data_IF_334748075285
#
_entry.id   IF_334748075285
#
_cell.length_a   1.000
_cell.length_b   1.000
_cell.length_c   1.000
_cell.angle_alpha   90.00
_cell.angle_beta   90.00
_cell.angle_gamma   90.00
#
_symmetry.space_group_name_H-M   'P 1'
#
loop_
_entity.id
_entity.type
_entity.pdbx_description
1 polymer ?
#
# COMPACT_ATOMS: atom_id res chain seq x y z
N UNK A 1 -2.44 -28.84 17.33
CA UNK A 1 -3.05 -28.71 16.03
C UNK A 1 -4.50 -28.80 16.36
N UNK A 2 -4.76 -27.44 17.04
CA UNK A 2 -6.38 -27.09 17.40
C UNK A 2 -6.29 -25.67 17.55
N UNK A 3 -5.82 -25.16 16.48
CA UNK A 3 -6.12 -23.08 17.20
C UNK A 3 -7.41 -22.47 15.72
N UNK A 4 -7.77 -23.52 14.93
CA UNK A 4 -8.44 -22.64 14.10
C UNK A 4 -9.92 -24.13 14.29
N UNK A 5 -10.75 -23.50 15.20
CA UNK A 5 -12.31 -24.42 14.89
C UNK A 5 -13.21 -23.21 13.95
N UNK A 6 -12.76 -23.01 12.69
CA UNK A 6 -13.59 -22.18 11.83
C UNK A 6 -14.77 -22.78 11.39
N UNK A 7 -15.17 -23.55 12.11
CA UNK A 7 -17.04 -23.88 11.72
C UNK A 7 -17.63 -22.73 11.14
N UNK A 8 -17.62 -22.28 9.85
CA UNK A 8 -18.37 -21.81 9.15
C UNK A 8 -19.61 -22.88 8.77
N UNK A 9 -20.76 -22.52 8.52
CA UNK A 9 -21.16 -23.83 7.43
C UNK A 9 -21.08 -23.67 5.87
N UNK A 10 -19.95 -24.60 5.80
CA UNK A 10 -19.26 -24.87 4.49
C UNK A 10 -19.82 -25.80 3.99
N UNK A 11 -20.97 -26.63 4.14
CA UNK A 11 -21.89 -27.93 3.34
C UNK A 11 -22.88 -27.05 2.55
N UNK A 12 -23.63 -25.60 3.13
CA UNK A 12 -24.42 -25.49 1.98
C UNK A 12 -24.14 -23.92 1.77
N UNK A 13 -24.14 -23.92 0.04
CA UNK A 13 -24.04 -22.70 -0.54
C UNK A 13 -24.93 -21.90 -0.14
N UNK A 14 -25.06 -20.42 0.47
CA UNK A 14 -26.18 -19.58 0.59
C UNK A 14 -26.43 -19.05 -0.36
N UNK A 15 -27.69 -19.00 -0.87
CA UNK A 15 -28.53 -18.68 -2.10
C UNK A 15 -28.56 -16.86 -2.66
N UNK A 16 -28.24 -16.29 -1.17
CA UNK A 16 -27.66 -14.98 -1.11
C UNK A 16 -26.58 -13.72 -0.50
N UNK A 17 -26.00 -13.75 -0.50
CA UNK A 17 -24.82 -13.09 0.19
C UNK A 17 -25.33 -11.53 0.84
N UNK A 18 -24.82 -10.59 2.11
CA UNK A 18 -24.99 -9.38 2.44
C UNK A 18 -23.94 -9.02 1.96
N UNK A 19 -24.48 -7.56 1.55
CA UNK A 19 -23.26 -6.24 1.02
C UNK A 19 -22.60 -5.80 2.59
N UNK A 20 -21.35 -5.88 2.24
CA UNK A 20 -20.49 -5.22 3.30
C UNK A 20 -19.56 -3.92 2.86
N UNK A 21 -20.36 -2.77 2.70
CA UNK A 21 -20.28 -1.55 2.38
C UNK A 21 -19.26 -0.79 3.04
N UNK A 22 -18.65 -1.01 3.90
CA UNK A 22 -17.25 -0.63 5.14
C UNK A 22 -16.40 -1.29 4.38
N UNK A 23 -16.17 -2.46 3.48
CA UNK A 23 -14.99 -3.01 2.74
C UNK A 23 -15.20 -3.11 1.01
N UNK A 24 -16.80 -3.07 0.68
CA UNK A 24 -16.07 -3.00 -0.75
C UNK A 24 -16.87 -1.60 -1.23
N UNK A 25 -17.24 -1.03 -0.37
CA UNK A 25 -17.91 0.91 -0.66
C UNK A 25 -17.22 1.78 -1.44
N UNK A 26 -17.97 2.44 -1.88
CA UNK A 26 -17.22 3.27 -3.17
C UNK A 26 -16.06 4.60 -2.55
N UNK A 27 -16.82 4.55 -1.25
CA UNK A 27 -15.59 5.98 -0.59
C UNK A 27 -14.37 5.19 -0.26
N UNK A 28 -14.39 4.06 0.67
CA UNK A 28 -12.94 3.34 0.52
C UNK A 28 -12.53 2.69 0.01
N UNK A 29 -13.27 2.54 -1.24
CA UNK A 29 -12.46 2.03 -2.48
C UNK A 29 -11.91 3.31 -2.87
N UNK A 30 -12.31 4.53 -3.26
CA UNK A 30 -11.99 5.91 -4.19
C UNK A 30 -10.83 6.09 -3.17
N UNK A 31 -10.94 6.17 -1.62
CA UNK A 31 -9.87 6.74 -0.92
C UNK A 31 -8.90 5.92 -1.34
N UNK A 32 -8.72 4.68 -1.46
CA UNK A 32 -7.30 4.06 -1.68
C UNK A 32 -6.96 4.32 -3.08
N UNK A 33 -7.77 4.36 -3.91
CA UNK A 33 -7.30 4.91 -5.58
C UNK A 33 -7.08 5.86 -5.31
N UNK A 34 -7.60 7.08 -4.61
CA UNK A 34 -6.98 8.55 -4.99
C UNK A 34 -5.48 8.32 -4.02
N UNK A 35 -5.44 7.77 -3.16
CA UNK A 35 -4.18 8.04 -2.46
C UNK A 35 -2.92 7.43 -3.27
N UNK A 36 -2.86 6.10 -3.85
CA UNK A 36 -2.41 5.18 -4.57
C UNK A 36 -1.95 6.43 -5.95
N UNK A 37 -2.85 6.60 -6.98
CA UNK A 37 -2.63 7.61 -7.81
C UNK A 37 -1.97 8.79 -7.35
N UNK A 38 -2.43 9.73 -6.83
CA UNK A 38 -1.43 10.69 -5.56
C UNK A 38 0.19 10.17 -5.81
N UNK A 39 0.22 9.33 -4.72
CA UNK A 39 0.93 8.78 -4.37
C UNK A 39 2.06 8.42 -5.00
N UNK A 40 2.07 8.36 -6.20
CA UNK A 40 2.13 7.28 -7.12
C UNK A 40 2.95 8.53 -8.11
N UNK A 41 2.12 9.43 -8.26
CA UNK A 41 2.34 10.74 -9.28
C UNK A 41 3.55 11.32 -8.60
N UNK A 42 3.85 11.72 -7.10
CA UNK A 42 4.39 12.74 -6.40
C UNK A 42 5.66 11.70 -5.95
N UNK A 43 6.01 10.42 -6.14
CA UNK A 43 6.81 10.03 -6.06
C UNK A 43 7.59 9.72 -7.17
N UNK A 44 6.82 9.90 -8.69
CA UNK A 44 7.23 9.69 -10.32
C UNK A 44 8.11 11.23 -10.09
N UNK A 45 7.26 12.16 -9.45
CA UNK A 45 7.88 13.58 -10.00
C UNK A 45 9.22 13.99 -9.00
N UNK A 46 9.33 13.77 -7.48
CA UNK A 46 10.59 13.30 -6.99
C UNK A 46 11.57 12.77 -7.52
N UNK A 47 11.17 11.65 -7.87
CA UNK A 47 12.17 10.60 -8.65
C UNK A 47 12.82 11.76 -9.97
N UNK A 48 11.74 12.04 -10.85
CA UNK A 48 12.09 12.98 -11.96
C UNK A 48 12.79 13.88 -11.73
N UNK A 49 12.63 14.73 -10.54
CA UNK A 49 13.36 15.93 -10.45
C UNK A 49 14.39 15.86 -9.86
N UNK A 50 15.11 14.38 -9.10
CA UNK A 50 16.20 14.22 -8.88
C UNK A 50 17.03 13.70 -10.21
N UNK A 51 16.51 13.32 -11.40
CA UNK A 51 17.34 12.99 -12.39
C UNK A 51 18.32 14.65 -12.96
N UNK A 52 17.32 15.36 -12.80
CA UNK A 52 17.55 16.50 -13.43
C UNK A 52 18.13 17.38 -13.20
N UNK A 53 18.91 16.87 -11.53
CA UNK A 53 19.57 17.56 -10.56
C UNK A 53 19.11 18.30 -10.10
N UNK A 54 17.87 18.99 -9.90
CA UNK A 54 16.95 19.83 -9.46
C UNK A 54 15.74 19.03 -7.86
N UNK A 55 16.24 19.13 -6.72
CA UNK A 55 16.35 18.83 -5.17
C UNK A 55 14.87 19.00 -4.66
N UNK A 56 14.78 20.35 -5.05
CA UNK A 56 14.04 20.93 -3.52
C UNK A 56 12.21 20.53 -4.13
N UNK A 57 11.86 19.66 -3.63
CA UNK A 57 10.31 19.25 -4.06
C UNK A 57 9.42 18.80 -2.42
N UNK A 58 10.13 20.07 -1.42
CA UNK A 58 9.81 20.13 -0.12
C UNK A 58 8.41 19.72 0.47
N UNK A 59 7.59 20.33 -0.70
CA UNK A 59 6.18 19.86 -0.30
C UNK A 59 5.57 18.44 -0.65
N UNK A 60 5.93 18.20 -1.97
CA UNK A 60 5.40 17.10 -2.80
C UNK A 60 6.32 15.33 -1.75
N UNK A 61 7.08 15.78 -0.82
CA UNK A 61 7.89 15.09 0.07
C UNK A 61 6.69 14.98 1.00
N UNK A 62 6.73 16.14 1.80
CA UNK A 62 5.49 15.84 2.72
C UNK A 62 4.62 15.41 2.95
N UNK A 63 3.84 15.29 1.51
CA UNK A 63 2.58 15.09 1.02
C UNK A 63 2.91 13.64 1.28
N UNK A 64 3.82 13.26 0.60
CA UNK A 64 3.81 11.44 0.32
C UNK A 64 4.29 10.64 1.25
N UNK A 65 5.15 11.35 2.06
CA UNK A 65 4.61 10.86 3.71
C UNK A 65 3.31 10.97 4.06
N UNK A 66 2.70 11.96 4.18
CA UNK A 66 1.59 11.92 5.10
C UNK A 66 0.63 10.93 4.22
N UNK A 67 0.27 10.48 3.19
CA UNK A 67 -0.32 9.86 2.21
C UNK A 67 -0.29 8.12 2.52
N UNK A 68 1.68 8.17 2.77
CA UNK A 68 2.10 6.63 2.75
C UNK A 68 1.45 6.15 4.47
N UNK A 69 1.71 7.33 5.00
CA UNK A 69 1.25 6.80 6.73
C UNK A 69 -0.35 7.00 6.90
N UNK A 70 -1.22 7.39 6.38
CA UNK A 70 -2.54 7.03 6.25
C UNK A 70 -2.49 5.53 5.73
N UNK A 71 -1.93 5.51 4.24
CA UNK A 71 -2.15 4.26 3.31
C UNK A 71 -1.41 2.92 4.88
N UNK A 72 -1.02 3.42 5.34
CA UNK A 72 -0.27 1.96 6.19
C UNK A 72 -1.07 1.50 6.99
N UNK A 73 -1.72 2.57 7.43
CA UNK A 73 -2.44 2.22 8.97
C UNK A 73 -3.78 1.52 8.72
N UNK A 74 -4.62 2.25 7.40
CA UNK A 74 -6.06 1.83 6.92
C UNK A 74 -5.41 0.81 6.39
N UNK A 75 -4.38 0.36 5.68
CA UNK A 75 -3.97 -1.04 4.82
C UNK A 75 -3.94 -2.29 6.04
N UNK A 76 -3.53 -2.07 6.82
CA UNK A 76 -3.35 -2.76 7.74
C UNK A 76 -5.02 -3.16 8.43
N UNK A 77 -5.47 -2.07 9.20
CA UNK A 77 -6.50 -2.10 9.83
C UNK A 77 -7.76 -2.67 8.75
N UNK A 78 -7.77 -2.89 7.56
CA UNK A 78 -8.85 -3.39 6.48
C UNK A 78 -8.25 -5.01 6.39
N UNK A 79 -6.73 -5.27 6.40
CA UNK A 79 -6.51 -6.36 6.39
C UNK A 79 -7.17 -7.48 7.68
N UNK A 80 -6.95 -6.95 8.83
CA UNK A 80 -6.87 -7.09 9.86
C UNK A 80 -8.28 -7.62 10.44
N UNK A 81 -9.28 -6.81 9.93
CA UNK A 81 -11.03 -6.79 9.95
C UNK A 81 -11.45 -7.87 8.67
N UNK A 82 -10.39 -8.16 7.79
CA UNK A 82 -10.83 -9.46 7.26
C UNK A 82 -10.63 -10.62 7.60
N UNK A 83 -9.43 -10.62 8.11
CA UNK A 83 -8.96 -11.87 8.96
C UNK A 83 -10.11 -12.25 10.14
N UNK A 84 -10.25 -11.19 10.87
CA UNK A 84 -11.53 -11.24 11.76
C UNK A 84 -12.30 -12.44 11.74
N UNK A 85 -12.81 -11.09 10.36
CA UNK A 85 -14.43 -11.96 9.71
C UNK A 85 -14.13 -13.28 9.00
N UNK A 86 -12.91 -13.98 9.29
CA UNK A 86 -12.73 -15.17 8.10
C UNK A 86 -13.74 -15.89 7.97
N UNK A 87 -14.66 -16.10 9.38
CA UNK A 87 -15.85 -17.04 9.23
C UNK A 87 -16.63 -16.89 8.97
N UNK A 88 -17.20 -15.52 8.31
CA UNK A 88 -18.35 -15.05 8.62
C UNK A 88 -18.50 -14.13 6.56
N UNK A 89 -17.24 -13.71 6.57
CA UNK A 89 -16.98 -12.52 5.13
C UNK A 89 -16.64 -13.46 4.28
N UNK A 90 -17.20 -13.32 2.96
CA UNK A 90 -17.39 -14.35 1.75
C UNK A 90 -15.88 -14.06 1.19
N UNK A 91 -15.92 -14.76 0.47
CA UNK A 91 -14.78 -14.74 -0.54
C UNK A 91 -14.47 -12.92 -1.75
N UNK A 92 -15.50 -12.94 -1.86
CA UNK A 92 -15.77 -11.15 -2.74
C UNK A 92 -15.29 -10.66 -1.76
N UNK A 93 -15.61 -9.85 -1.14
CA UNK A 93 -15.15 -9.25 -0.27
C UNK A 93 -13.88 -9.17 0.39
N UNK A 94 -13.20 -10.41 0.55
CA UNK A 94 -12.09 -10.59 0.80
C UNK A 94 -10.87 -10.64 -0.31
N UNK A 95 -11.34 -10.92 -1.39
CA UNK A 95 -10.48 -10.51 -2.77
C UNK A 95 -10.16 -9.15 -2.79
N UNK A 96 -11.13 -8.06 -2.55
CA UNK A 96 -11.46 -6.75 -2.36
C UNK A 96 -10.53 -6.21 -1.42
N UNK A 97 -10.32 -6.95 -0.24
CA UNK A 97 -9.55 -6.40 0.89
C UNK A 97 -8.26 -6.72 0.43
N UNK A 98 -7.66 -7.84 -0.30
CA UNK A 98 -6.53 -8.55 -0.77
C UNK A 98 -5.60 -7.41 -2.03
N UNK A 99 -6.78 -6.81 -2.34
CA UNK A 99 -6.57 -6.19 -4.02
C UNK A 99 -5.99 -4.78 -3.39
N UNK A 100 -6.95 -4.00 -1.73
CA UNK A 100 -6.22 -2.76 -1.35
C UNK A 100 -5.05 -3.07 -0.56
N UNK A 101 -4.15 -4.07 -0.18
CA UNK A 101 -3.82 -4.20 0.34
C UNK A 101 -2.09 -4.09 -0.56
N UNK A 102 -2.76 -4.20 -2.18
CA UNK A 102 -1.40 -4.53 -2.83
C UNK A 102 -1.34 -2.62 -3.18
N UNK A 103 -2.76 -2.29 -3.37
CA UNK A 103 -2.38 -0.35 -3.27
C UNK A 103 -1.88 -0.61 -2.17
N UNK A 104 -2.23 -0.22 -1.07
CA UNK A 104 -1.44 -0.17 0.20
C UNK A 104 0.06 -0.60 0.46
N UNK A 105 0.74 -1.66 -0.14
CA UNK A 105 2.34 -1.83 -0.52
C UNK A 105 2.75 -0.98 -1.66
N UNK A 106 1.97 -1.02 -2.80
CA UNK A 106 2.36 -0.33 -3.76
C UNK A 106 3.09 1.13 -3.57
N UNK A 107 2.23 2.01 -2.58
CA UNK A 107 1.98 3.63 -2.35
C UNK A 107 3.49 3.37 -1.55
N UNK A 108 3.25 2.80 -0.34
CA UNK A 108 4.10 2.88 0.38
C UNK A 108 5.67 2.33 0.25
N UNK A 109 5.74 1.56 -0.80
CA UNK A 109 6.81 0.80 -1.43
C UNK A 109 7.49 2.53 -2.64
N UNK A 110 6.56 2.64 -3.24
CA UNK A 110 7.05 4.28 -4.16
C UNK A 110 7.54 5.17 -2.68
N UNK A 111 6.80 5.16 -2.01
CA UNK A 111 7.26 6.72 -0.92
C UNK A 111 8.53 6.31 -0.12
N UNK A 112 9.43 5.45 -0.12
CA UNK A 112 10.78 4.24 -0.10
C UNK A 112 11.71 4.81 -0.26
N UNK A 113 11.58 4.00 -2.70
CA UNK A 113 11.99 4.63 -3.55
C UNK A 113 12.34 6.04 -3.58
N UNK A 114 11.46 7.00 -3.53
CA UNK A 114 11.31 8.26 -3.57
C UNK A 114 12.19 9.00 -2.41
N UNK A 115 11.74 8.42 -1.32
CA UNK A 115 12.46 9.41 -0.05
C UNK A 115 13.40 8.58 0.27
N UNK A 116 14.10 7.63 -0.07
CA UNK A 116 15.14 6.77 0.18
C UNK A 116 16.26 7.75 1.40
N UNK A 117 16.45 8.75 0.71
CA UNK A 117 17.66 9.68 1.36
C UNK A 117 17.40 10.39 2.91
N UNK A 118 15.71 10.77 2.60
CA UNK A 118 15.12 10.75 3.84
C UNK A 118 14.77 9.93 4.91
N UNK A 119 14.59 9.20 4.76
CA UNK A 119 14.38 8.08 5.48
C UNK A 119 15.80 7.49 6.18
N UNK A 120 16.83 7.80 5.59
CA UNK A 120 17.75 7.37 6.12
C UNK A 120 18.96 8.55 7.05
N UNK A 121 18.37 9.46 7.33
CA UNK A 121 18.50 10.74 8.28
C UNK A 121 17.85 10.12 9.84
N UNK A 122 16.81 9.97 9.61
CA UNK A 122 15.69 9.44 11.15
C UNK A 122 15.85 7.85 11.15
N UNK A 123 16.45 7.14 12.30
CA UNK A 123 16.98 5.82 12.12
C UNK A 123 15.67 5.38 12.67
N UNK A 124 14.88 5.94 13.98
CA UNK A 124 13.93 5.44 14.62
C UNK A 124 12.55 5.40 13.34
N UNK A 125 12.20 6.70 13.13
CA UNK A 125 10.77 6.70 11.61
C UNK A 125 11.20 5.62 10.89
N UNK A 126 12.56 5.54 10.76
CA UNK A 126 13.01 4.64 9.66
C UNK A 126 12.51 3.26 9.83
N UNK A 127 12.69 2.68 11.37
CA UNK A 127 12.49 1.08 11.80
C UNK A 127 11.15 1.04 11.84
N UNK A 128 10.16 2.13 12.71
CA UNK A 128 8.71 2.31 12.71
C UNK A 128 8.02 2.28 11.64
N UNK A 129 8.86 2.68 10.43
CA UNK A 129 7.76 2.56 8.99
C UNK A 129 8.25 1.05 8.73
N UNK A 130 9.60 0.75 8.61
CA UNK A 130 9.67 -0.52 8.39
C UNK A 130 9.10 -2.29 9.07
N UNK A 131 8.94 -1.50 10.09
CA UNK A 131 7.93 -2.07 10.85
C UNK A 131 6.92 -2.61 10.78
N UNK A 132 5.75 -1.17 10.32
CA UNK A 132 4.47 -1.13 9.64
C UNK A 132 4.23 -1.85 8.56
N UNK A 133 5.36 -1.38 7.63
CA UNK A 133 5.31 -1.87 6.42
C UNK A 133 5.46 -3.58 6.62
N UNK A 134 6.25 -4.17 7.52
CA UNK A 134 6.44 -5.71 7.56
C UNK A 134 5.43 -6.17 7.64
N UNK A 135 4.38 -5.23 8.46
CA UNK A 135 3.08 -6.46 9.09
C UNK A 135 2.02 -6.21 7.64
N UNK A 136 2.09 -4.75 7.26
CA UNK A 136 0.99 -5.11 5.92
C UNK A 136 1.35 -5.86 5.36
N UNK A 137 2.87 -6.32 4.53
CA UNK A 137 3.42 -6.94 4.09
C UNK A 137 2.87 -8.79 4.33
N UNK A 138 3.13 -8.92 5.57
CA UNK A 138 2.53 -10.12 5.92
C UNK A 138 1.00 -10.42 6.14
N UNK A 139 0.25 -9.49 6.13
CA UNK A 139 -1.07 -9.38 6.52
C UNK A 139 -1.34 -9.75 4.72
N UNK A 140 -0.62 -9.02 3.49
CA UNK A 140 -0.95 -9.43 2.38
C UNK A 140 -0.34 -10.45 2.03
N UNK A 141 0.24 -11.31 2.25
CA UNK A 141 0.91 -12.69 2.01
C UNK A 141 -0.12 -13.55 2.56
N UNK A 142 -0.19 -13.26 3.50
CA UNK A 142 -1.78 -14.21 4.82
C UNK A 142 -2.78 -14.68 3.66
N UNK A 143 -3.31 -12.77 3.66
CA UNK A 143 -4.57 -13.12 2.83
C UNK A 143 -4.57 -13.23 1.57
N UNK A 144 -3.32 -13.20 0.74
CA UNK A 144 -2.66 -13.73 -0.73
C UNK A 144 -3.24 -15.44 -0.60
N UNK A 145 -2.47 -16.05 0.51
CA UNK A 145 -2.60 -17.10 0.54
C UNK A 145 -4.08 -18.33 0.19
N UNK A 146 -4.90 -17.31 0.98
CA UNK A 146 -6.53 -17.69 1.13
C UNK A 146 -6.67 -17.43 0.03
N UNK A 147 -6.69 -16.82 -0.60
CA UNK A 147 -6.97 -16.10 -2.05
C UNK A 147 -6.58 -17.56 -2.99
N UNK A 148 -5.15 -17.37 -2.89
CA UNK A 148 -4.47 -18.51 -3.84
C UNK A 148 -5.21 -19.78 -3.34
N UNK A 149 -5.94 -20.58 -2.65
CA UNK A 149 -6.55 -21.75 -2.28
C UNK A 149 -7.52 -21.40 -2.79
N UNK A 150 -8.44 -20.13 -2.70
CA UNK A 150 -9.75 -20.03 -3.09
C UNK A 150 -9.81 -20.69 -4.66
N UNK A 151 -8.63 -20.15 -5.53
CA UNK A 151 -8.69 -19.94 -6.85
C UNK A 151 -8.26 -21.49 -7.18
N UNK A 152 -7.75 -22.18 -6.27
CA UNK A 152 -6.88 -23.48 -6.50
C UNK A 152 -8.41 -24.52 -6.48
N UNK A 153 -9.27 -24.17 -5.35
CA UNK A 153 -10.27 -25.59 -4.99
C UNK A 153 -11.54 -24.84 -5.52
N UNK A 154 -11.59 -23.57 -6.67
CA UNK A 154 -12.75 -23.54 -7.02
C UNK A 154 -13.50 -23.30 -6.33
N UNK A 155 -13.47 -22.48 -4.86
CA UNK A 155 -14.63 -22.04 -4.15
C UNK A 155 -15.77 -21.23 -4.69
N UNK A 156 -17.12 -21.50 -4.12
CA UNK A 156 -18.16 -20.42 -4.54
C UNK A 156 -17.91 -18.98 -4.04
N UNK A 157 -17.38 -18.08 -4.99
CA UNK A 157 -17.98 -16.90 -4.00
C UNK A 157 -18.75 -16.16 -2.88
N UNK A 158 -19.48 -17.15 -3.10
CA UNK A 158 -20.36 -16.80 -1.73
C UNK A 158 -20.01 -17.44 -0.47
N UNK A 159 -19.27 -18.30 -0.60
CA UNK A 159 -19.00 -18.71 0.71
C UNK A 159 -18.10 -18.30 1.39
N UNK A 160 -18.05 -18.51 2.68
CA UNK A 160 -16.53 -17.49 4.18
C UNK A 160 -15.75 -18.01 3.68
N UNK A 161 -14.66 -16.87 3.57
CA UNK A 161 -13.54 -17.84 3.17
C UNK A 161 -12.50 -18.85 3.79
N UNK A 162 -12.87 -18.79 5.08
CA UNK A 162 -13.14 -20.23 5.53
C UNK A 162 -12.94 -21.18 5.35
N UNK A 163 -13.79 -21.29 4.30
CA UNK A 163 -14.51 -22.86 4.06
C UNK A 163 -13.26 -23.03 3.45
N UNK A 164 -12.27 -22.48 2.49
CA UNK A 164 -11.34 -23.23 1.45
C UNK A 164 -10.35 -24.08 2.60
N UNK A 165 -10.17 -24.03 3.72
CA UNK A 165 -9.64 -25.17 4.30
C UNK A 165 -10.43 -26.88 4.80
N UNK A 166 -12.08 -26.68 4.29
CA UNK A 166 -12.89 -27.57 5.08
C UNK A 166 -13.50 -28.09 3.51
N UNK A 167 -13.55 -27.38 2.36
CA UNK A 167 -14.49 -27.89 0.81
C UNK A 167 -13.15 -28.57 0.31
N UNK A 168 -13.38 -29.91 -0.30
CA UNK A 168 -12.88 -30.48 -1.26
C UNK A 168 -12.67 -29.71 -2.65
N UNK A 169 -11.38 -30.10 -3.17
CA UNK A 169 -11.41 -29.13 -4.46
C UNK A 169 -12.91 -29.76 -5.65
N UNK A 170 -13.16 -28.87 -6.24
CA UNK A 170 -14.16 -28.93 -7.03
C UNK A 170 -14.11 -29.24 -8.72
N UNK A 171 -12.70 -29.31 -8.93
CA UNK A 171 -12.15 -29.72 -10.07
C UNK A 171 -11.11 -28.11 -10.52
N UNK A 172 -10.51 -27.72 -11.34
CA UNK A 172 -9.75 -26.75 -11.97
C UNK A 172 -10.44 -26.71 -13.64
N UNK A 173 -11.12 -24.90 -13.43
CA UNK A 173 -11.40 -24.82 -15.10
C UNK A 173 -10.47 -24.64 -16.16
N UNK A 174 -10.72 -24.22 -17.32
CA UNK A 174 -9.76 -24.30 -18.19
C UNK A 174 -8.51 -22.66 -17.87
N UNK A 175 -9.42 -21.92 -17.21
CA UNK A 175 -8.55 -20.70 -16.85
C UNK A 175 -7.70 -20.79 -15.27
N UNK A 176 -7.93 -21.15 -14.72
CA UNK A 176 -7.33 -22.24 -13.65
C UNK A 176 -5.77 -21.40 -13.25
N UNK A 177 -5.26 -22.11 -14.14
CA UNK A 177 -3.68 -21.88 -14.34
C UNK A 177 -3.34 -20.90 -14.76
N UNK A 178 -4.02 -19.47 -15.32
CA UNK A 178 -3.35 -18.43 -15.63
C UNK A 178 -3.56 -17.71 -13.92
N UNK A 179 -5.01 -17.79 -13.87
CA UNK A 179 -5.58 -17.12 -12.51
C UNK A 179 -4.40 -17.90 -10.85
N UNK A 180 -3.97 -19.12 -10.83
CA UNK A 180 -2.98 -19.54 -10.25
C UNK A 180 -1.85 -18.91 -10.29
N UNK A 181 -1.22 -19.09 -11.60
CA UNK A 181 0.07 -18.30 -11.62
C UNK A 181 0.01 -17.18 -11.75
N UNK A 182 -0.76 -16.23 -11.81
CA UNK A 182 -0.86 -14.49 -11.79
C UNK A 182 -0.73 -14.54 -9.88
N UNK A 183 -1.82 -14.92 -9.44
CA UNK A 183 -1.41 -14.96 -7.82
C UNK A 183 -0.96 -15.53 -7.04
N UNK A 184 0.39 -16.35 -7.41
CA UNK A 184 1.11 -16.74 -6.83
C UNK A 184 2.24 -15.74 -7.80
N UNK A 185 2.25 -15.13 -8.68
CA UNK A 185 3.56 -14.08 -9.38
C UNK A 185 3.30 -12.99 -8.57
N UNK A 186 1.76 -12.26 -7.89
CA UNK A 186 1.44 -11.48 -7.27
C UNK A 186 2.05 -11.47 -5.80
N UNK A 187 1.61 -12.38 -5.05
CA UNK A 187 2.60 -12.67 -3.66
C UNK A 187 3.98 -12.96 -3.54
N UNK A 188 4.65 -13.42 -4.85
CA UNK A 188 5.93 -13.62 -4.43
C UNK A 188 6.33 -12.63 -5.15
N UNK A 189 5.99 -11.11 -6.22
CA UNK A 189 6.40 -9.83 -6.37
C UNK A 189 6.55 -8.77 -5.18
N UNK A 190 5.47 -9.34 -4.45
CA UNK A 190 5.10 -8.24 -2.89
C UNK A 190 6.47 -8.59 -1.82
N UNK A 191 6.73 -9.75 -1.64
CA UNK A 191 8.15 -10.11 -0.83
C UNK A 191 9.10 -9.66 -1.79
N UNK A 192 9.27 -10.38 -2.77
CA UNK A 192 10.68 -10.06 -3.83
C UNK A 192 10.94 -8.43 -3.63
N UNK A 193 9.94 -7.58 -3.81
CA UNK A 193 10.12 -6.45 -4.02
C UNK A 193 10.40 -5.30 -2.77
N UNK A 194 9.47 -6.17 -1.60
CA UNK A 194 9.71 -5.75 -0.68
C UNK A 194 10.76 -5.60 0.12
N UNK A 195 11.29 -6.98 0.14
CA UNK A 195 12.97 -7.56 0.82
C UNK A 195 14.09 -6.53 -0.29
N UNK A 196 13.79 -6.30 -1.35
CA UNK A 196 14.45 -5.39 -2.39
C UNK A 196 14.69 -4.36 -1.64
N UNK A 197 13.28 -3.36 -1.70
CA UNK A 197 13.20 -2.13 -1.16
C UNK A 197 14.44 -2.00 -0.07
N UNK A 198 13.90 -2.66 1.00
CA UNK A 198 14.48 -2.77 2.45
C UNK A 198 16.45 -3.21 2.38
N UNK A 199 16.72 -3.70 1.27
CA UNK A 199 18.25 -3.78 1.19
C UNK A 199 18.84 -3.02 0.68
N UNK A 200 17.97 -2.07 -0.12
CA UNK A 200 18.34 -1.03 -1.12
C UNK A 200 18.05 0.39 0.22
N UNK A 201 17.54 0.40 1.03
CA UNK A 201 17.53 1.39 1.96
C UNK A 201 18.47 0.99 2.98
N UNK A 202 19.01 -0.12 3.44
CA UNK A 202 20.28 -0.60 4.11
C UNK A 202 21.52 -0.23 3.19
N UNK A 203 22.02 -0.25 2.06
CA UNK A 203 22.84 -0.07 1.34
C UNK A 203 23.37 1.40 1.99
N UNK A 204 24.92 1.21 2.30
CA UNK A 204 25.60 1.94 2.64
C UNK A 204 26.45 3.01 1.90
N UNK A 205 27.05 2.18 0.61
CA UNK A 205 27.48 2.73 -0.30
C UNK A 205 26.40 3.29 -1.71
N UNK A 206 26.11 4.64 -1.67
CA UNK A 206 25.70 5.49 -2.81
C UNK A 206 26.38 4.91 -4.48
N UNK A 207 25.38 3.69 -4.92
CA UNK A 207 26.27 3.17 -5.95
C UNK A 207 25.42 4.09 -7.52
N UNK A 208 26.45 3.82 -8.46
CA UNK A 208 25.68 4.91 -9.57
C UNK A 208 24.70 4.41 -10.36
N UNK A 209 24.25 3.32 -9.92
CA UNK A 209 23.45 2.53 -10.12
C UNK A 209 21.86 2.78 -8.99
N UNK A 210 21.93 3.77 -8.64
CA UNK A 210 20.49 3.72 -7.21
C UNK A 210 20.25 4.58 -8.56
N UNK A 211 19.96 6.10 -9.30
CA UNK A 211 19.09 5.91 -10.30
C UNK A 211 18.37 5.01 -11.45
N UNK A 212 18.90 4.16 -11.87
CA UNK A 212 18.39 2.85 -12.46
C UNK A 212 17.45 2.36 -11.74
N UNK A 213 17.61 1.82 -10.87
CA UNK A 213 16.97 1.27 -9.63
C UNK A 213 15.55 1.70 -8.89
N UNK A 214 16.08 3.44 -8.68
CA UNK A 214 14.73 4.28 -8.75
C UNK A 214 13.54 4.46 -10.03
N UNK A 215 14.34 4.24 -11.19
CA UNK A 215 13.50 4.62 -12.24
C UNK A 215 12.85 3.08 -12.88
N UNK A 216 13.42 1.92 -12.82
CA UNK A 216 13.20 0.72 -13.15
C UNK A 216 11.75 -0.13 -12.03
N UNK A 217 12.15 0.66 -10.42
CA UNK A 217 11.19 0.60 -9.49
C UNK A 217 9.87 1.21 -9.29
N UNK A 218 9.68 2.36 -9.86
CA UNK A 218 9.25 3.47 -10.10
C UNK A 218 8.28 2.83 -11.49
N UNK A 219 8.45 2.41 -12.38
CA UNK A 219 7.89 2.16 -13.65
C UNK A 219 7.50 0.44 -12.97
N UNK A 220 7.68 -0.50 -11.95
CA UNK A 220 7.35 -1.34 -11.39
C UNK A 220 5.74 -1.18 -10.66
N UNK A 221 6.21 -0.02 -10.14
CA UNK A 221 5.32 0.09 -8.63
C UNK A 221 4.16 0.85 -9.68
N UNK A 222 3.85 1.28 -10.42
CA UNK A 222 3.28 2.22 -11.46
C UNK A 222 2.44 1.39 -12.46
N UNK A 223 3.22 0.18 -12.74
CA UNK A 223 1.85 -1.01 -13.44
C UNK A 223 1.38 -1.71 -12.16
N UNK A 224 1.80 -2.20 -11.42
CA UNK A 224 1.26 -3.20 -10.31
C UNK A 224 0.32 -2.05 -9.58
N UNK A 225 0.56 -0.10 -9.54
CA UNK A 225 -0.76 0.41 -8.52
C UNK A 225 -2.33 0.21 -9.74
N UNK A 226 -1.91 0.79 -11.31
CA UNK A 226 -2.85 0.61 -12.16
C UNK A 226 -3.27 -0.41 -12.21
N UNK A 227 -2.57 -1.55 -12.34
CA UNK A 227 -3.26 -3.31 -12.55
C UNK A 227 -4.23 -3.52 -11.51
N UNK A 228 -3.80 -3.06 -10.56
CA UNK A 228 -4.56 -3.39 -9.13
C UNK A 228 -5.43 -2.02 -9.01
N UNK A 229 -5.48 -1.55 -9.69
CA UNK A 229 -6.57 0.05 -9.46
C UNK A 229 -7.79 -0.68 -10.37
N UNK A 230 -7.33 -1.27 -11.84
CA UNK A 230 -8.20 -1.35 -12.58
C UNK A 230 -9.00 -2.98 -12.40
N UNK A 231 -8.18 -3.66 -11.59
CA UNK A 231 -8.89 -4.61 -11.31
C UNK A 231 -9.93 -4.66 -9.67
N UNK A 232 -9.40 -3.36 -9.25
CA UNK A 232 -10.68 -2.99 -8.05
C UNK A 232 -11.95 -2.67 -8.82
N UNK A 233 -11.98 -1.76 -9.81
CA UNK A 233 -12.80 -0.73 -10.50
C UNK A 233 -13.71 -2.25 -11.32
N UNK A 234 -13.51 -3.19 -11.96
CA UNK A 234 -14.16 -4.70 -12.68
C UNK A 234 -14.49 -5.49 -12.02
N UNK A 235 -14.05 -5.33 -10.76
CA UNK A 235 -14.72 -6.35 -10.00
C UNK A 235 -15.69 -5.57 -9.10
N UNK A 236 -15.49 -4.75 -8.68
CA UNK A 236 -16.37 -4.35 -7.66
C UNK A 236 -17.79 -4.00 -7.68
N UNK A 237 -18.95 -3.90 -6.81
CA UNK A 237 -20.03 -3.31 -7.38
C UNK A 237 -20.45 -1.79 -7.48
N UNK A 238 -19.18 -1.64 -6.94
CA UNK A 238 -19.50 -0.18 -6.43
C UNK A 238 -19.17 0.84 -7.84
N UNK A 239 -18.38 0.20 -8.76
CA UNK A 239 -17.67 0.57 -10.09
C UNK A 239 -18.26 -0.18 -10.97
N UNK A 240 -17.77 -1.29 -11.21
CA UNK A 240 -18.30 -2.43 -12.02
C UNK A 240 -19.18 -3.01 -11.64
N UNK A 241 -19.29 -4.14 -12.33
CA UNK A 241 -20.25 -5.26 -12.62
C UNK A 241 -20.10 -6.07 -11.23
N UNK A 242 -21.14 -6.84 -10.52
CA UNK A 242 -20.56 -7.99 -9.27
C UNK A 242 -20.10 -9.02 -10.14
N UNK A 243 -19.39 -9.98 -10.13
CA UNK A 243 -18.83 -11.29 -10.41
C UNK A 243 -19.95 -12.08 -10.58
N UNK A 244 -20.58 -13.32 -11.35
CA UNK A 244 -21.28 -13.63 -11.42
C UNK A 244 -21.87 -14.63 -10.48
N UNK A 245 -23.15 -14.80 -9.92
CA UNK A 245 -22.99 -15.86 -8.85
C UNK A 245 -22.48 -15.53 -7.70
N UNK A 246 -22.31 -14.30 -7.41
CA UNK A 246 -22.05 -13.39 -5.86
C UNK A 246 -23.61 -13.52 -5.28
N UNK A 247 -24.75 -12.88 -6.15
CA UNK A 247 -26.11 -12.75 -5.61
C UNK A 247 -25.89 -11.85 -4.29
N UNK A 248 -25.80 -10.36 -4.01
CA UNK A 248 -25.65 -9.40 -3.15
C UNK A 248 -27.16 -8.73 -3.21
N UNK A 249 -27.61 -9.04 -1.81
CA UNK A 249 -28.94 -8.62 -1.18
C UNK A 249 -28.30 -7.53 -0.14
N UNK A 250 -29.06 -6.19 0.08
CA UNK A 250 -29.33 -5.11 1.10
C UNK A 250 -29.08 -4.31 0.38
N UNK A 251 -28.90 -2.69 1.17
CA UNK A 251 -27.95 -1.82 0.33
C UNK A 251 -26.63 -1.95 -0.30
N UNK A 252 -27.01 -1.19 -1.69
CA UNK A 252 -25.88 -1.21 -2.54
C UNK A 252 -24.62 -1.21 -1.95
N UNK A 253 -23.70 -1.17 -2.43
CA UNK A 253 -21.98 -0.79 -2.53
C UNK A 253 -21.80 0.65 -2.85
N UNK A 254 -22.82 0.38 -4.15
CA UNK A 254 -22.90 2.27 -4.41
C UNK A 254 -23.32 3.39 -3.50
N UNK A 255 -24.27 2.71 -2.10
CA UNK A 255 -25.06 3.89 -1.31
C UNK A 255 -24.19 4.05 -0.61
N UNK A 256 -24.05 5.83 -0.18
CA UNK A 256 -23.53 6.37 0.32
C UNK A 256 -23.42 6.10 2.01
N UNK A 257 -22.58 5.60 2.98
CA UNK A 257 -22.61 5.33 4.28
C UNK A 257 -21.58 6.21 5.13
N UNK A 258 -21.81 6.64 6.39
CA UNK A 258 -21.02 7.32 7.05
C UNK A 258 -19.19 6.60 7.02
N UNK A 259 -19.56 4.87 7.02
CA UNK A 259 -18.13 4.30 6.87
C UNK A 259 -17.56 4.35 5.90
N UNK A 260 -18.08 4.60 4.86
CA UNK A 260 -17.07 5.05 3.49
C UNK A 260 -16.93 6.24 3.47
N UNK A 261 -17.10 7.47 3.96
CA UNK A 261 -17.05 8.83 3.67
C UNK A 261 -16.04 8.88 4.82
N UNK A 262 -15.89 8.30 5.93
CA UNK A 262 -15.11 8.11 6.50
C UNK A 262 -13.22 8.11 6.13
N UNK A 263 -13.21 7.05 5.68
CA UNK A 263 -11.75 6.78 4.29
C UNK A 263 -11.36 8.18 3.42
N UNK A 264 -12.16 8.64 3.00
CA UNK A 264 -12.28 9.64 2.06
C UNK A 264 -12.24 11.25 2.77
N UNK A 265 -12.32 11.26 3.77
CA UNK A 265 -12.33 12.41 5.08
C UNK A 265 -11.11 12.58 5.57
N UNK A 266 -10.21 11.05 5.60
CA UNK A 266 -8.92 11.27 6.52
C UNK A 266 -8.06 11.68 4.81
N UNK A 267 -8.51 11.58 3.95
CA UNK A 267 -7.53 12.39 2.69
C UNK A 267 -7.70 14.05 2.76
N UNK A 268 -8.39 14.44 3.49
CA UNK A 268 -8.03 16.07 3.99
C UNK A 268 -6.95 16.61 4.98
N UNK A 269 -6.98 15.56 5.07
CA UNK A 269 -5.27 15.76 6.66
C UNK A 269 -4.00 15.94 5.75
N UNK A 270 -3.49 15.18 4.73
CA UNK A 270 -2.00 15.43 3.50
C UNK A 270 -2.70 16.80 3.12
N UNK A 271 -4.25 17.37 2.82
CA UNK A 271 -4.19 19.04 2.34
C UNK A 271 -3.94 19.74 3.19
N UNK A 272 -4.32 19.58 4.67
CA UNK A 272 -4.26 20.62 5.73
C UNK A 272 -2.77 20.49 6.05
N UNK A 273 -2.12 19.67 5.55
CA UNK A 273 -0.55 19.56 5.92
C UNK A 273 0.15 20.14 5.38
N UNK A 274 -0.17 20.35 3.74
CA UNK A 274 0.05 21.14 2.27
C UNK A 274 -0.12 22.37 2.82
N UNK A 275 -1.71 22.81 2.94
CA UNK A 275 -1.85 24.49 3.35
C UNK A 275 -0.83 24.99 4.29
N UNK A 276 -0.61 24.36 5.45
CA UNK A 276 0.15 24.84 6.51
C UNK A 276 1.78 24.73 6.16
N UNK A 277 2.01 24.20 5.38
CA UNK A 277 3.23 24.26 4.36
C UNK A 277 3.44 25.24 3.57
N UNK A 278 2.48 25.97 2.61
CA UNK A 278 2.55 26.90 1.56
C UNK A 278 2.17 28.42 2.39
N UNK A 279 1.62 28.28 4.02
CA UNK A 279 1.53 29.45 4.73
C UNK A 279 2.93 29.45 5.32
N UNK A 280 3.65 28.85 5.64
CA UNK A 280 5.31 28.92 5.69
C UNK A 280 5.29 28.33 7.89
N UNK A 281 4.30 28.05 7.43
CA UNK A 281 3.60 27.61 9.27
C UNK A 281 4.79 26.67 10.15
N UNK A 282 5.17 25.91 8.67
CA UNK A 282 6.08 24.36 8.91
C UNK A 282 7.28 24.62 8.75
N UNK A 283 8.35 24.37 8.44
CA UNK A 283 9.64 24.82 7.84
C UNK A 283 10.36 23.30 7.83
N UNK A 284 10.26 22.72 6.69
CA UNK A 284 10.62 21.74 5.32
C UNK A 284 12.01 21.36 5.54
N UNK A 285 12.73 20.59 6.24
CA UNK A 285 14.19 20.67 6.19
C UNK A 285 14.56 20.22 4.76
N UNK A 286 15.55 21.54 4.41
CA UNK A 286 16.43 21.19 3.40
C UNK A 286 17.27 19.66 3.14
N UNK A 287 17.24 18.86 1.87
CA UNK A 287 18.13 18.16 1.72
C UNK A 287 19.57 18.38 1.58
N UNK A 288 20.32 17.22 1.85
CA UNK A 288 21.99 17.88 1.67
C UNK A 288 22.26 17.88 0.17
N UNK A 289 21.86 16.80 -0.42
CA UNK A 289 22.02 17.34 -2.17
C UNK A 289 21.80 18.51 -2.62
N UNK A 290 21.05 19.62 -2.26
CA UNK A 290 20.73 21.01 -2.39
C UNK A 290 22.06 21.95 -2.05
N UNK A 291 23.08 21.45 -0.80
CA UNK A 291 24.11 22.12 -0.19
C UNK A 291 25.28 21.87 -1.53
N UNK A 292 25.30 20.67 -2.24
CA UNK A 292 26.32 20.52 -3.34
C UNK A 292 26.50 21.53 -4.60
N UNK A 293 25.53 21.71 -5.26
CA UNK A 293 25.42 22.55 -6.13
C UNK A 293 25.60 24.40 -6.08
N UNK A 294 25.26 24.79 -4.74
CA UNK A 294 25.43 26.38 -4.21
C UNK A 294 27.09 26.47 -3.44
N UNK A 295 27.72 25.77 -3.19
CA UNK A 295 29.07 25.92 -1.79
C UNK A 295 29.88 26.41 -2.59
N UNK A 296 30.32 25.19 -4.35
CA UNK A 296 31.47 25.88 -4.90
C UNK A 296 31.49 27.00 -5.95
N UNK A 297 30.36 27.75 -5.65
CA UNK A 297 30.99 29.20 -6.37
C UNK A 297 30.42 30.11 -5.59
N UNK A 298 30.77 29.84 -4.40
CA UNK A 298 30.71 31.28 -3.15
C UNK A 298 30.72 31.69 -1.72
N UNK A 299 31.76 30.80 -1.90
CA UNK A 299 33.12 30.73 -0.50
C UNK A 299 34.46 31.13 -0.68
N UNK A 300 34.61 32.45 -1.26
CA UNK A 300 35.25 33.72 -0.91
C UNK A 300 34.91 34.11 0.20
N UNK A 301 34.45 34.19 1.66
CA UNK A 301 33.54 34.91 2.50
C UNK A 301 33.11 34.32 3.78
N UNK A 302 34.35 34.34 4.64
CA UNK A 302 34.14 34.14 6.17
C UNK A 302 33.16 34.20 6.72
N UNK A 303 32.86 32.95 7.79
CA UNK A 303 32.19 33.68 8.89
C UNK A 303 30.87 32.48 9.29
N UNK A 304 31.24 31.55 10.01
CA UNK A 304 30.39 31.16 11.40
C UNK A 304 28.88 30.20 10.77
N UNK A 305 28.92 28.88 11.45
CA UNK A 305 27.89 28.39 11.13
C UNK A 305 28.62 26.84 11.61
N UNK A 306 28.55 26.43 12.72
CA UNK A 306 29.18 24.66 13.24
C UNK A 306 27.94 24.45 13.44
N UNK A 307 27.09 23.48 11.95
CA UNK A 307 26.22 22.79 12.24
C UNK A 307 26.24 21.15 13.05
N UNK A 308 26.12 21.38 14.89
CA UNK A 308 26.67 20.61 15.83
C UNK A 308 25.48 19.55 15.19
N UNK A 309 26.27 18.15 14.96
CA UNK A 309 25.79 16.72 14.90
C UNK A 309 24.86 17.01 16.29
N UNK A 310 23.63 16.95 16.37
CA UNK A 310 23.11 16.03 18.00
C UNK A 310 23.17 14.33 17.83
N UNK A 311 23.86 14.46 18.85
CA UNK A 311 24.59 12.78 19.35
C UNK A 311 23.48 12.07 19.55
N UNK A 312 23.52 10.77 19.28
CA UNK A 312 22.47 9.80 20.04
C UNK A 312 22.57 9.55 21.20
N UNK A 313 21.46 10.16 22.05
CA UNK A 313 20.84 10.06 23.23
C UNK A 313 21.53 8.21 23.99
N UNK A 314 21.30 7.55 23.12
CA UNK A 314 21.40 6.34 23.70
C UNK A 314 23.02 5.84 23.52
N UNK A 315 23.96 6.37 22.69
CA UNK A 315 25.20 5.48 23.02
C UNK A 315 26.11 7.26 22.51
N UNK A 316 25.93 8.19 23.50
CA UNK A 316 27.40 9.17 23.34
C UNK A 316 28.25 8.75 22.68
N UNK A 317 28.63 8.54 21.67
CA UNK A 317 30.41 9.19 21.35
C UNK A 317 30.45 9.33 19.87
#
# INVERSE_FOLDING_TARGET
>A
MAIFDIAGNCTVVPDTVKTDAGVAGAGTLLSYIITNCISLLLSAIIVLLGLRKSTSAPICRKLLIAFSDQQIITGIGIQSVGLVKMSTMVSYHFFIIWLLSLLSTATNLATLLALVNDFKRDWVLRWLRQFFMLVNMFLGVLSGIFILQTVMKNLEPRLPIACVWTVESRGTRSDAAISIAGTIAVIALQVIVFVASTLYLHARTNPRWLKSVQVVGLIMLLAMGIGATARVVMVSQAFGKVPDGVNLVGPSEKDWSYGQLLPLLLLVLPLINLVEVLRGEVRVPENKVDHQDGMEELLGGQGSGVELFQPNPIWGK
#
